data_IF_690982499373
#
_entry.id   IF_690982499373
#
_cell.length_a   1.000
_cell.length_b   1.000
_cell.length_c   1.000
_cell.angle_alpha   90.00
_cell.angle_beta   90.00
_cell.angle_gamma   90.00
#
_symmetry.space_group_name_H-M   'P 1'
#
loop_
_entity.id
_entity.type
_entity.pdbx_description
1 polymer ?
#
# COMPACT_ATOMS: atom_id res chain seq x y z
N UNK A 1 -11.50 -0.28 10.93
CA UNK A 1 -10.82 -0.61 9.57
C UNK A 1 -11.00 1.03 8.77
N UNK A 2 -12.40 1.25 8.65
CA UNK A 2 -12.28 2.35 7.50
C UNK A 2 -11.51 3.77 7.93
N UNK A 3 -11.58 4.45 9.08
CA UNK A 3 -10.11 5.47 9.39
C UNK A 3 -8.71 5.18 9.07
N UNK A 4 -8.68 3.54 9.53
CA UNK A 4 -7.41 2.91 9.15
C UNK A 4 -6.93 3.47 7.77
N UNK A 5 -7.98 2.55 6.37
CA UNK A 5 -7.90 2.58 5.48
C UNK A 5 -7.49 4.08 4.53
N UNK A 6 -8.40 4.72 4.99
CA UNK A 6 -8.37 6.26 4.69
C UNK A 6 -7.35 6.95 5.39
N UNK A 7 -6.78 6.57 6.42
CA UNK A 7 -5.37 7.21 7.05
C UNK A 7 -3.79 6.53 5.81
N UNK A 8 -4.32 5.14 5.39
CA UNK A 8 -3.13 4.84 4.27
C UNK A 8 -3.60 4.98 3.23
N UNK A 9 -4.03 5.21 2.73
CA UNK A 9 -5.05 6.15 0.93
C UNK A 9 -4.27 7.74 1.29
N UNK A 10 -4.41 7.97 2.14
CA UNK A 10 -3.79 9.78 2.25
C UNK A 10 -2.85 9.84 2.58
N UNK A 11 -1.92 8.56 2.78
CA UNK A 11 -0.19 9.06 2.23
C UNK A 11 -0.24 8.91 0.73
N UNK A 12 -0.56 8.60 0.01
CA UNK A 12 -0.93 8.72 -1.34
C UNK A 12 -1.17 10.37 -1.69
N UNK A 13 0.14 10.57 -2.58
CA UNK A 13 -0.02 12.01 -3.33
C UNK A 13 0.08 11.41 -5.09
N UNK A 14 -1.57 11.75 -5.56
CA UNK A 14 -1.83 11.45 -7.23
C UNK A 14 -2.33 11.83 -7.65
N UNK A 15 -2.67 12.37 -8.54
CA UNK A 15 -3.67 12.73 -9.43
C UNK A 15 -4.87 12.10 -9.75
N UNK A 16 -5.51 12.70 -10.10
CA UNK A 16 -7.23 12.26 -9.95
C UNK A 16 -6.95 11.42 -11.89
N UNK A 17 -7.57 10.20 -11.44
CA UNK A 17 -7.20 8.74 -12.63
C UNK A 17 -5.97 8.17 -12.47
N UNK A 18 -4.82 8.59 -11.67
CA UNK A 18 -4.04 7.83 -11.31
C UNK A 18 -4.13 6.62 -11.20
N UNK A 19 -3.52 5.62 -12.07
CA UNK A 19 -3.55 3.87 -11.54
C UNK A 19 -2.41 3.63 -10.27
N UNK A 20 -3.19 3.14 -9.21
CA UNK A 20 -2.49 3.34 -7.94
C UNK A 20 -2.24 1.45 -8.14
N UNK A 21 -0.94 0.60 -8.20
CA UNK A 21 -0.85 -0.59 -7.59
C UNK A 21 -1.25 -1.11 -6.36
N UNK A 22 -1.82 -1.79 -5.68
CA UNK A 22 -2.72 -2.30 -4.60
C UNK A 22 -1.86 -3.42 -4.27
N UNK A 23 -0.81 -3.98 -3.74
CA UNK A 23 -0.15 -4.98 -3.40
C UNK A 23 -0.54 -5.75 -2.02
N UNK A 24 -1.27 -7.19 -2.28
CA UNK A 24 -1.71 -7.10 -0.79
C UNK A 24 -3.28 -6.74 -0.97
N UNK A 25 -4.38 -7.25 -1.44
CA UNK A 25 -5.44 -6.23 -1.51
C UNK A 25 -6.30 -6.63 -0.06
N UNK A 26 -6.61 -5.29 0.22
CA UNK A 26 -7.64 -5.20 1.24
C UNK A 26 -8.79 -4.31 1.02
N UNK A 27 -10.31 -4.77 1.00
CA UNK A 27 -11.41 -4.24 -0.15
C UNK A 27 -11.24 -2.96 0.59
N UNK A 28 -11.83 -2.43 1.81
CA UNK A 28 -11.69 -0.96 2.15
C UNK A 28 -10.51 -0.73 1.52
N UNK A 29 -9.70 -0.28 1.38
CA UNK A 29 -8.47 -0.32 0.86
C UNK A 29 -8.92 0.33 -0.73
N UNK A 30 -9.27 -0.46 -1.31
CA UNK A 30 -9.75 -0.30 -2.48
C UNK A 30 -10.79 1.34 -2.74
N UNK A 31 -11.31 0.92 -1.70
CA UNK A 31 -12.11 2.05 -2.09
C UNK A 31 -11.74 3.36 -1.81
N UNK A 32 -10.85 3.44 -0.49
CA UNK A 32 -10.34 4.80 -0.13
C UNK A 32 -9.35 4.97 -1.20
N UNK A 33 -8.52 4.52 -2.24
CA UNK A 33 -8.14 4.72 -3.35
C UNK A 33 -9.20 5.47 -4.39
N UNK A 34 -9.99 4.85 -4.54
CA UNK A 34 -10.93 5.43 -5.38
C UNK A 34 -11.56 6.93 -4.47
N UNK A 35 -11.99 6.84 -3.99
CA UNK A 35 -12.08 7.85 -3.26
C UNK A 35 -11.11 9.37 -2.89
N UNK A 36 -10.43 8.87 -2.79
CA UNK A 36 -8.88 9.87 -3.72
C UNK A 36 -8.51 10.18 -5.39
N UNK A 37 -9.63 9.57 -5.82
CA UNK A 37 -9.48 9.93 -7.20
C UNK A 37 -8.36 8.74 -8.26
N UNK A 38 -8.03 7.96 -7.28
CA UNK A 38 -7.25 7.00 -8.14
C UNK A 38 -7.29 5.78 -8.57
N UNK A 39 -6.85 5.22 -9.15
CA UNK A 39 -7.58 4.01 -10.08
C UNK A 39 -6.92 2.75 -9.82
N UNK A 40 -7.65 2.16 -9.00
CA UNK A 40 -6.92 0.50 -8.10
C UNK A 40 -6.55 -0.35 -9.57
N UNK A 41 -4.98 -0.75 -9.19
CA UNK A 41 -4.38 -2.07 -9.80
C UNK A 41 -4.39 -2.97 -8.84
N UNK A 42 -5.60 -3.87 -8.43
CA UNK A 42 -5.20 -4.89 -7.05
C UNK A 42 -4.46 -6.29 -7.46
N UNK A 43 -3.37 -6.73 -7.09
CA UNK A 43 -2.68 -7.76 -6.71
C UNK A 43 -2.80 -8.56 -5.68
N UNK A 44 -3.05 -9.95 -5.69
CA UNK A 44 -2.98 -10.82 -4.22
C UNK A 44 -2.90 -11.79 -4.85
N UNK A 45 -2.15 -12.62 -3.97
CA UNK A 45 -1.79 -14.14 -4.02
C UNK A 45 -3.41 -15.12 -3.65
N UNK A 46 -4.38 -14.30 -2.92
CA UNK A 46 -5.59 -14.96 -2.42
C UNK A 46 -7.12 -14.68 -3.03
N UNK A 47 -6.86 -13.43 -3.20
CA UNK A 47 -8.09 -12.95 -3.36
C UNK A 47 -8.05 -12.88 -5.39
N UNK A 48 -8.86 -13.45 -5.89
CA UNK A 48 -9.18 -13.73 -7.45
C UNK A 48 -10.10 -12.02 -7.76
N UNK A 49 -11.05 -11.58 -7.31
CA UNK A 49 -11.71 -10.43 -7.39
C UNK A 49 -11.84 -9.66 -6.24
N UNK A 50 -12.56 -8.25 -6.60
CA UNK A 50 -12.71 -7.69 -5.26
C UNK A 50 -14.23 -7.46 -5.13
N UNK A 51 -14.71 -6.68 -3.95
CA UNK A 51 -15.89 -7.25 -3.84
C UNK A 51 -16.85 -5.96 -4.64
N UNK A 52 -16.47 -5.48 -5.45
CA UNK A 52 -17.27 -4.74 -6.34
C UNK A 52 -16.81 -5.46 -7.83
N UNK A 53 -16.32 -6.72 -7.79
CA UNK A 53 -15.70 -7.54 -8.83
C UNK A 53 -14.98 -7.26 -9.84
N UNK A 54 -13.61 -6.40 -9.38
CA UNK A 54 -12.59 -5.87 -10.56
C UNK A 54 -11.51 -6.95 -10.39
N UNK A 55 -10.99 -7.40 -11.54
CA UNK A 55 -10.40 -8.76 -11.51
C UNK A 55 -8.94 -8.41 -10.93
N UNK A 56 -8.63 -9.27 -9.85
CA UNK A 56 -7.04 -9.07 -8.69
C UNK A 56 -6.05 -10.05 -9.53
N UNK A 57 -4.84 -9.36 -10.11
CA UNK A 57 -3.93 -9.80 -10.86
C UNK A 57 -2.71 -11.34 -9.31
N UNK A 58 -2.38 -12.27 -9.66
CA UNK A 58 -1.65 -12.64 -8.87
C UNK A 58 0.23 -12.46 -9.35
N UNK A 59 0.25 -11.48 -10.42
CA UNK A 59 1.27 -11.27 -10.70
C UNK A 59 1.87 -9.60 -10.59
N UNK A 60 2.94 -9.64 -9.97
CA UNK A 60 2.73 -8.36 -9.21
C UNK A 60 3.73 -7.50 -10.44
N UNK A 61 4.39 -7.93 -11.46
CA UNK A 61 4.74 -6.99 -12.44
C UNK A 61 4.18 -6.19 -13.23
N UNK A 62 2.76 -7.45 -13.60
CA UNK A 62 1.49 -6.44 -14.43
C UNK A 62 1.05 -5.27 -14.13
N UNK A 63 0.94 -4.85 -12.37
CA UNK A 63 0.99 -4.20 -11.88
C UNK A 63 1.64 -3.23 -12.00
N UNK A 64 2.95 -2.99 -11.42
CA UNK A 64 4.11 -2.31 -11.45
C UNK A 64 4.42 -1.93 -12.87
N UNK A 65 4.31 -2.64 -13.50
CA UNK A 65 4.86 -1.70 -15.09
C UNK A 65 3.97 -0.65 -15.66
N UNK A 66 2.60 -0.54 -14.96
CA UNK A 66 0.96 0.62 -15.36
C UNK A 66 1.22 1.23 -14.14
N UNK A 67 1.69 1.08 -12.61
CA UNK A 67 0.64 1.64 -11.67
C UNK A 67 2.03 3.29 -11.60
N UNK A 68 1.48 4.62 -11.42
CA UNK A 68 1.49 5.33 -10.84
C UNK A 68 2.30 5.66 -9.58
N UNK A 69 1.26 5.01 -8.71
CA UNK A 69 1.69 5.07 -7.36
C UNK A 69 1.20 3.36 -6.92
N UNK A 70 2.58 3.00 -5.53
CA UNK A 70 2.45 1.27 -4.97
C UNK A 70 2.13 2.16 -3.38
N UNK A 71 0.80 1.28 -3.37
CA UNK A 71 0.63 0.88 -1.67
C UNK A 71 0.99 -1.17 -1.54
N UNK A 72 1.38 -0.95 -0.80
CA UNK A 72 1.95 -2.73 -0.55
C UNK A 72 1.75 -2.74 1.34
N UNK A 73 1.75 -4.14 1.26
CA UNK A 73 1.07 -4.80 2.80
C UNK A 73 2.87 -5.25 2.96
N UNK A 74 2.92 -4.44 4.56
CA UNK A 74 3.90 -5.26 4.89
C UNK A 74 4.38 -6.52 5.29
N UNK A 75 3.38 -7.68 4.20
CA UNK A 75 3.40 -9.05 4.35
C UNK A 75 4.92 -9.62 2.97
N UNK A 76 4.96 -8.11 2.47
CA UNK A 76 6.01 -8.66 1.30
C UNK A 76 7.41 -8.19 1.84
N UNK A 77 7.65 -8.34 2.97
CA UNK A 77 8.72 -8.53 3.64
C UNK A 77 8.73 -9.92 3.87
N UNK A 78 8.06 -10.23 4.53
CA UNK A 78 7.97 -11.72 4.65
C UNK A 78 8.24 -13.26 4.03
N UNK A 79 7.35 -12.69 2.83
CA UNK A 79 7.44 -13.58 1.72
C UNK A 79 8.30 -13.17 0.62
N UNK A 80 9.58 -12.37 0.50
CA UNK A 80 10.58 -12.84 -0.06
C UNK A 80 10.22 -11.24 -1.40
N UNK A 81 9.34 -10.59 -1.65
CA UNK A 81 8.46 -10.26 -2.59
C UNK A 81 9.29 -8.50 -2.97
N UNK A 82 9.17 -8.15 -1.57
CA UNK A 82 9.60 -6.26 -0.95
C UNK A 82 10.66 -6.00 -1.63
N UNK A 83 11.72 -6.85 -1.81
CA UNK A 83 13.07 -6.30 -2.82
C UNK A 83 12.59 -6.07 -4.17
N UNK A 84 11.98 -7.06 -4.75
CA UNK A 84 11.49 -6.59 -6.46
C UNK A 84 11.01 -5.16 -6.71
N UNK A 85 9.50 -5.02 -5.26
CA UNK A 85 8.76 -4.05 -5.18
C UNK A 85 9.52 -2.60 -5.23
N UNK A 86 10.63 -2.66 -4.17
CA UNK A 86 11.37 -1.92 -3.83
C UNK A 86 12.50 -0.93 -5.14
N UNK A 87 12.94 -2.28 -5.68
CA UNK A 87 13.91 -1.87 -6.97
C UNK A 87 12.78 -1.44 -8.25
N UNK A 88 12.00 -1.67 -8.28
CA UNK A 88 11.03 -1.96 -9.45
C UNK A 88 10.55 -0.63 -9.35
N UNK A 89 10.05 0.39 -8.45
CA UNK A 89 9.35 1.16 -7.82
C UNK A 89 10.38 2.46 -8.23
N UNK A 90 11.82 2.58 -7.30
CA UNK A 90 13.07 3.20 -7.56
C UNK A 90 13.22 2.82 -9.01
N UNK A 91 13.58 2.07 -9.90
CA UNK A 91 13.94 2.12 -11.00
C UNK A 91 12.57 3.02 -12.06
N UNK A 92 11.42 3.12 -11.82
CA UNK A 92 10.83 3.86 -12.61
C UNK A 92 10.56 5.17 -11.71
N UNK A 93 10.79 5.58 -10.74
CA UNK A 93 10.77 6.68 -9.80
C UNK A 93 9.04 6.69 -9.29
N UNK A 94 8.58 5.81 -9.29
CA UNK A 94 6.86 5.31 -8.62
C UNK A 94 7.01 5.53 -6.91
N UNK A 95 6.00 6.33 -6.63
CA UNK A 95 6.16 5.98 -5.44
C UNK A 95 5.24 4.98 -4.48
N UNK A 96 6.33 4.58 -3.48
CA UNK A 96 5.82 3.40 -3.52
C UNK A 96 5.51 3.66 -1.37
N UNK A 97 4.06 3.60 -0.81
CA UNK A 97 4.02 3.78 0.46
C UNK A 97 3.62 2.52 0.77
N UNK A 98 3.81 2.04 2.22
CA UNK A 98 4.05 0.39 3.12
C UNK A 98 2.99 0.73 4.17
N UNK A 99 2.13 -0.12 3.64
CA UNK A 99 0.76 -0.67 5.47
C UNK A 99 1.41 -1.58 5.56
N UNK A 100 1.99 -1.74 6.97
CA UNK A 100 2.45 -2.50 7.63
C UNK A 100 2.16 -2.41 9.10
N UNK A 101 1.28 -4.22 9.37
CA UNK A 101 1.25 -4.48 10.95
C UNK A 101 2.07 -5.36 11.18
N UNK A 102 2.72 -5.88 9.99
CA UNK A 102 4.06 -6.75 10.73
C UNK A 102 5.28 -6.45 9.97
N UNK A 103 6.54 -6.17 10.38
CA UNK A 103 7.48 -5.82 9.42
C UNK A 103 7.87 -3.86 9.29
N UNK A 104 6.96 -3.58 10.41
CA UNK A 104 6.81 -1.83 10.30
C UNK A 104 7.99 -1.45 10.54
N UNK A 105 8.93 -1.40 11.77
CA UNK A 105 10.07 -1.14 11.77
C UNK A 105 11.28 -2.03 11.07
N UNK A 106 11.19 -2.67 10.21
CA UNK A 106 12.21 -2.95 9.23
C UNK A 106 11.74 -2.23 7.81
N UNK A 107 10.27 -2.20 7.58
CA UNK A 107 10.03 -0.92 6.45
C UNK A 107 10.00 0.41 6.70
N UNK A 108 10.12 1.02 7.99
CA UNK A 108 10.75 2.22 8.02
C UNK A 108 12.38 2.74 7.75
N UNK A 109 12.92 1.72 7.61
CA UNK A 109 14.59 1.28 7.69
C UNK A 109 14.58 1.68 6.04
N UNK A 110 13.67 1.82 5.18
CA UNK A 110 13.66 2.07 3.98
C UNK A 110 13.00 3.37 3.64
N UNK A 111 12.70 4.07 4.73
CA UNK A 111 12.30 5.17 4.17
C UNK A 111 13.05 6.65 3.54
N UNK A 112 12.47 6.84 2.54
CA UNK A 112 14.19 7.64 2.04
C UNK A 112 14.69 7.17 1.16
N UNK A 113 14.49 5.66 0.84
CA UNK A 113 15.62 4.96 -0.12
C UNK A 113 14.69 3.76 -0.64
N UNK A 114 13.54 4.37 -0.62
CA UNK A 114 12.75 3.85 -1.90
C UNK A 114 11.87 3.26 -1.34
N UNK A 115 11.25 3.54 -0.05
CA UNK A 115 9.77 3.69 0.61
C UNK A 115 9.49 5.36 0.88
N UNK A 116 8.57 5.61 0.04
CA UNK A 116 8.32 7.08 0.36
C UNK A 116 7.54 7.42 1.29
N UNK A 117 6.49 6.60 1.80
CA UNK A 117 5.42 6.99 3.29
C UNK A 117 5.42 5.34 3.33
N UNK A 118 5.21 5.43 4.70
CA UNK A 118 5.13 4.15 6.14
C UNK A 118 3.17 4.57 6.84
N UNK A 119 2.73 3.81 6.41
CA UNK A 119 1.55 3.15 7.82
C UNK A 119 1.52 2.10 8.64
N UNK A 120 2.40 2.40 9.59
CA UNK A 120 2.67 1.49 10.79
C UNK A 120 1.45 1.07 11.95
N UNK A 121 1.02 -0.29 12.17
CA UNK A 121 -0.13 -0.30 13.03
C UNK A 121 1.03 -1.02 14.02
N UNK A 122 0.88 -0.93 15.49
CA UNK A 122 1.56 -1.53 16.09
C UNK A 122 0.52 -2.50 16.62
N UNK A 123 0.85 -3.79 17.38
CA UNK A 123 -0.23 -4.44 17.96
C UNK A 123 -0.86 -3.92 19.36
N UNK A 124 -2.42 -3.95 19.47
CA UNK A 124 -3.11 -5.00 18.85
C UNK A 124 -3.74 -3.94 17.39
N UNK A 125 -3.62 -4.75 16.40
CA UNK A 125 -4.36 -4.44 15.01
C UNK A 125 -5.58 -4.05 14.81
N UNK A 126 -6.07 -2.89 14.63
CA UNK A 126 -7.56 -2.49 14.29
C UNK A 126 -8.74 -3.76 13.46
N UNK A 127 -7.92 -4.56 12.96
CA UNK A 127 -8.75 -6.00 12.17
C UNK A 127 -9.13 -6.91 13.30
N UNK A 128 -8.60 -6.98 14.78
CA UNK A 128 -9.03 -7.63 15.62
C UNK A 128 -9.52 -6.83 16.64
N UNK A 129 -9.42 -5.86 16.90
CA UNK A 129 -10.25 -5.12 17.78
C UNK A 129 -11.37 -3.60 17.54
N UNK A 130 -12.16 -3.71 18.13
CA UNK A 130 -13.42 -3.05 18.27
C UNK A 130 -12.55 -1.56 18.88
N UNK A 131 -11.74 -1.47 19.94
CA UNK A 131 -11.01 -0.68 20.66
C UNK A 131 -10.38 0.41 19.68
N UNK A 132 -10.49 1.54 19.62
CA UNK A 132 -9.36 2.46 19.42
C UNK A 132 -7.56 1.82 19.27
N UNK A 133 -7.06 1.93 18.24
CA UNK A 133 -5.75 1.78 17.64
C UNK A 133 -4.97 2.16 17.49
N UNK A 134 -3.87 2.62 17.93
CA UNK A 134 -2.62 3.71 16.97
C UNK A 134 -2.21 3.22 15.89
N UNK A 135 -2.11 4.16 14.81
CA UNK A 135 -1.28 4.34 13.81
C UNK A 135 -0.68 5.07 13.54
N UNK A 136 0.39 5.16 13.58
CA UNK A 136 1.95 5.93 13.37
C UNK A 136 2.04 6.27 11.33
N UNK A 137 2.07 7.20 11.11
CA UNK A 137 2.28 7.73 9.56
C UNK A 137 3.26 8.63 9.45
N UNK A 138 3.96 8.01 8.51
CA UNK A 138 5.74 8.26 8.31
C UNK A 138 5.72 9.02 6.35
N UNK A 139 6.34 10.06 6.61
CA UNK A 139 6.56 10.55 4.66
C UNK A 139 7.89 10.71 4.97
N UNK A 140 8.66 10.44 3.74
CA UNK A 140 9.90 11.97 3.34
C UNK A 140 9.46 13.05 3.35
N UNK A 141 10.74 14.01 3.52
CA UNK A 141 10.35 15.41 4.23
C UNK A 141 10.00 16.27 2.57
N UNK A 142 10.41 15.33 1.32
CA UNK A 142 9.94 16.50 -0.02
C UNK A 142 9.09 15.68 -0.47
N UNK A 143 7.74 15.46 0.10
CA UNK A 143 6.53 15.57 -0.22
C UNK A 143 5.51 16.52 -0.26
N UNK A 144 6.10 18.19 -0.50
CA UNK A 144 4.97 19.32 -0.73
C UNK A 144 4.95 19.36 -1.86
#
# INVERSE_FOLDING_TARGET
>A
ARARDAAIAGLLDIAPGAQVGLIGVVNPLVAAIRERGGTPLPCDFNLKATQWGDPVTTDMHEVLDRAEAVVATGMTLGNGSFDTLLERCRARGVPLVVYAQSGSAVARAFLGSGVTALSAEPFPFSQFSAEETILYRYRTADGT
#
